data_IF_516139809079
#
_entry.id   IF_516139809079
#
_cell.length_a   1.000
_cell.length_b   1.000
_cell.length_c   1.000
_cell.angle_alpha   90.00
_cell.angle_beta   90.00
_cell.angle_gamma   90.00
#
_symmetry.space_group_name_H-M   'P 1'
#
loop_
_entity.id
_entity.type
_entity.pdbx_description
1 polymer ?
#
# COMPACT_ATOMS: atom_id res chain seq x y z
N UNK A 1 -27.78 -15.14 7.52
CA UNK A 1 -26.88 -14.88 7.30
C UNK A 1 -25.17 -14.98 7.85
N UNK A 2 -24.34 -15.70 7.21
CA UNK A 2 -22.96 -15.87 7.42
C UNK A 2 -22.23 -14.79 8.21
N UNK A 3 -21.89 -14.84 9.07
CA UNK A 3 -20.95 -14.04 9.91
C UNK A 3 -20.22 -13.74 9.18
N UNK A 4 -19.50 -12.65 8.78
CA UNK A 4 -17.73 -12.57 7.80
C UNK A 4 -16.37 -13.07 8.23
N UNK A 5 -15.45 -13.37 7.64
CA UNK A 5 -14.51 -14.82 8.00
C UNK A 5 -13.44 -13.32 8.93
N UNK A 6 -13.63 -12.55 9.54
CA UNK A 6 -12.49 -11.64 10.06
C UNK A 6 -13.19 -11.81 11.58
N UNK A 7 -14.30 -12.41 11.96
CA UNK A 7 -14.85 -12.61 13.54
C UNK A 7 -14.10 -13.85 14.14
N UNK A 8 -13.06 -14.63 13.52
CA UNK A 8 -12.52 -15.68 14.09
C UNK A 8 -11.48 -15.37 14.65
N UNK A 9 -11.70 -14.41 15.75
CA UNK A 9 -10.91 -14.42 17.16
C UNK A 9 -12.16 -14.39 18.46
N UNK A 10 -11.61 -15.27 19.20
CA UNK A 10 -12.38 -15.00 20.54
C UNK A 10 -11.94 -13.82 20.77
N UNK A 11 -13.19 -12.80 21.47
CA UNK A 11 -12.49 -11.47 22.20
C UNK A 11 -11.57 -11.72 23.15
N UNK A 12 -10.52 -11.00 23.49
CA UNK A 12 -9.55 -11.34 24.72
C UNK A 12 -10.15 -10.22 25.12
N UNK A 13 -10.34 -10.12 26.15
CA UNK A 13 -10.68 -9.13 27.61
C UNK A 13 -10.46 -7.68 27.09
N UNK A 14 -8.85 -7.66 26.85
CA UNK A 14 -7.86 -6.35 26.42
C UNK A 14 -8.00 -5.91 24.87
N UNK A 15 -8.36 -6.96 23.81
CA UNK A 15 -8.82 -6.29 22.52
C UNK A 15 -9.86 -6.77 22.15
N UNK A 16 -10.79 -5.20 22.02
CA UNK A 16 -11.92 -4.59 21.59
C UNK A 16 -12.33 -5.27 20.43
N UNK A 17 -13.22 -5.29 19.74
CA UNK A 17 -13.59 -6.13 18.69
C UNK A 17 -13.72 -4.30 17.28
N UNK A 18 -12.94 -4.33 17.11
CA UNK A 18 -12.66 -3.18 16.02
C UNK A 18 -13.17 -2.54 14.81
N UNK A 19 -13.92 -3.42 14.14
CA UNK A 19 -13.91 -2.62 13.19
C UNK A 19 -15.83 -3.47 12.14
N UNK A 20 -16.36 -3.06 12.18
CA UNK A 20 -17.90 -4.04 11.49
C UNK A 20 -17.49 -4.02 10.17
N UNK A 21 -16.68 -3.52 9.60
CA UNK A 21 -16.39 -3.41 7.64
C UNK A 21 -14.87 -2.77 7.37
N UNK A 22 -14.37 -3.73 6.68
CA UNK A 22 -13.36 -3.34 6.36
C UNK A 22 -12.79 -2.03 5.75
N UNK A 23 -13.96 -1.68 4.78
CA UNK A 23 -14.33 -0.69 4.05
C UNK A 23 -15.19 0.27 4.14
N UNK A 24 -15.24 0.41 5.50
CA UNK A 24 -16.50 1.35 6.45
C UNK A 24 -15.88 1.72 7.95
N UNK A 25 -15.04 2.55 8.05
CA UNK A 25 -14.44 2.64 9.65
C UNK A 25 -15.01 3.74 10.52
N UNK A 26 -16.57 4.04 10.11
CA UNK A 26 -17.37 5.17 10.58
C UNK A 26 -17.25 4.98 12.20
N UNK A 27 -16.76 4.23 13.08
CA UNK A 27 -16.67 3.81 14.47
C UNK A 27 -15.23 4.64 15.02
N UNK A 28 -14.06 5.01 14.23
CA UNK A 28 -13.17 6.03 13.85
C UNK A 28 -13.27 7.26 13.11
N UNK A 29 -13.49 8.24 13.93
CA UNK A 29 -13.47 9.23 13.68
C UNK A 29 -12.49 10.33 12.63
N UNK A 30 -12.80 11.00 11.76
CA UNK A 30 -11.52 11.67 10.78
C UNK A 30 -10.79 12.11 11.71
N UNK A 31 -9.55 12.35 10.90
CA UNK A 31 -8.41 13.15 11.72
C UNK A 31 -8.16 13.02 13.12
N UNK A 32 -8.05 11.58 13.82
CA UNK A 32 -7.84 11.20 14.83
C UNK A 32 -7.09 10.20 15.60
N UNK A 33 -6.41 9.89 14.41
CA UNK A 33 -5.31 9.12 14.35
C UNK A 33 -4.18 9.60 14.19
N UNK A 34 -3.06 9.12 14.69
CA UNK A 34 -1.88 9.90 14.62
C UNK A 34 -0.93 9.03 13.82
N UNK A 35 -0.80 7.47 14.12
CA UNK A 35 -0.06 6.72 13.08
C UNK A 35 -1.49 5.22 12.62
N UNK A 36 -0.86 5.07 11.53
CA UNK A 36 -2.05 3.64 11.42
C UNK A 36 -0.80 2.64 10.82
N UNK A 37 -0.70 1.23 11.17
CA UNK A 37 0.09 0.12 10.39
C UNK A 37 -0.77 -0.73 9.58
N UNK A 38 -0.65 -1.37 8.69
CA UNK A 38 -1.58 -2.37 8.14
C UNK A 38 -0.39 -3.23 7.43
N UNK A 39 -0.40 -4.36 8.02
CA UNK A 39 0.87 -5.59 7.34
C UNK A 39 -0.27 -6.40 6.59
N UNK A 40 -0.04 -7.26 5.92
CA UNK A 40 -0.39 -8.19 5.02
C UNK A 40 -2.15 -8.34 5.51
N UNK A 41 -2.74 -7.16 4.70
CA UNK A 41 -3.75 -7.56 4.80
C UNK A 41 -4.66 -6.75 3.34
N UNK A 42 -3.43 -6.07 2.30
CA UNK A 42 -4.24 -5.79 1.15
C UNK A 42 -4.21 -6.58 0.13
N UNK A 43 -3.83 -7.49 0.07
CA UNK A 43 -3.65 -8.76 -0.52
C UNK A 43 -5.80 -9.21 -0.35
N UNK A 44 -5.53 -9.49 0.93
CA UNK A 44 -6.75 -9.88 1.46
C UNK A 44 -7.79 -9.17 1.37
N UNK A 45 -7.91 -7.78 0.72
CA UNK A 45 -9.22 -6.74 0.38
C UNK A 45 -9.48 -6.94 -1.04
N UNK A 46 -10.46 -7.03 -0.75
CA UNK A 46 -10.86 -7.24 -2.66
C UNK A 46 -10.98 -5.72 -3.19
N UNK A 47 -10.92 -4.44 -2.14
CA UNK A 47 -11.22 -3.20 -2.85
C UNK A 47 -10.27 -2.47 -1.92
N UNK A 48 -9.08 -2.80 -2.11
CA UNK A 48 -7.81 -2.20 -1.01
C UNK A 48 -7.98 -0.82 -1.43
N UNK A 49 -7.95 -0.42 -2.53
CA UNK A 49 -8.12 1.30 -2.28
C UNK A 49 -9.35 1.87 -1.85
N UNK A 50 -10.57 1.31 -1.58
CA UNK A 50 -11.06 2.15 -0.41
C UNK A 50 -10.82 1.87 0.82
N UNK A 51 -10.10 1.04 1.25
CA UNK A 51 -9.35 1.01 2.37
C UNK A 51 -8.23 2.05 2.86
N UNK A 52 -7.53 2.36 1.37
CA UNK A 52 -6.47 3.38 1.90
C UNK A 52 -7.15 4.63 1.55
N UNK A 53 -8.29 4.61 1.36
CA UNK A 53 -9.02 5.96 1.30
C UNK A 53 -9.79 6.20 3.03
N UNK A 54 -9.90 5.01 3.68
CA UNK A 54 -10.16 4.65 5.04
C UNK A 54 -8.83 5.51 5.93
N UNK A 55 -7.91 4.90 5.64
CA UNK A 55 -6.32 5.06 6.70
C UNK A 55 -6.25 6.72 6.12
N UNK A 56 -6.45 7.16 5.25
CA UNK A 56 -6.29 8.27 5.00
C UNK A 56 -7.19 9.73 5.80
N UNK A 57 -8.37 9.11 5.91
CA UNK A 57 -9.30 9.55 6.84
C UNK A 57 -9.15 9.84 7.58
N UNK A 58 -9.07 9.10 8.93
CA UNK A 58 -8.88 9.03 10.39
C UNK A 58 -7.25 9.39 10.36
N UNK A 59 -6.73 9.75 10.05
CA UNK A 59 -5.05 10.09 10.31
C UNK A 59 -5.24 11.59 10.43
N UNK A 60 -4.99 12.24 11.49
CA UNK A 60 -4.52 13.65 11.70
C UNK A 60 -3.61 14.08 10.44
N UNK A 61 -3.96 15.37 10.29
CA UNK A 61 -2.19 15.78 9.18
C UNK A 61 -1.20 15.71 9.89
N UNK A 62 -0.22 15.69 9.55
CA UNK A 62 0.91 14.93 9.76
C UNK A 62 0.85 13.86 10.17
N UNK A 63 0.00 12.67 9.92
CA UNK A 63 0.16 11.56 10.65
C UNK A 63 0.65 10.34 9.48
N UNK A 64 0.96 9.19 10.30
CA UNK A 64 1.68 8.76 9.19
C UNK A 64 0.74 7.23 8.96
N UNK A 65 1.26 6.49 7.78
CA UNK A 65 0.62 4.94 7.48
C UNK A 65 1.96 4.16 7.42
N UNK A 66 2.21 3.45 8.04
CA UNK A 66 2.69 2.22 7.75
C UNK A 66 2.39 0.67 7.14
N UNK A 67 2.62 0.68 5.49
CA UNK A 67 1.67 -0.53 4.74
C UNK A 67 2.77 -1.22 4.52
N UNK A 68 2.75 -2.78 4.49
CA UNK A 68 3.05 -4.16 3.72
C UNK A 68 1.81 -5.05 3.34
N UNK A 69 1.94 -5.38 2.22
CA UNK A 69 1.20 -6.73 1.64
C UNK A 69 2.38 -7.14 0.81
N UNK A 70 2.41 -8.40 0.03
CA UNK A 70 3.29 -9.32 -0.32
C UNK A 70 2.92 -8.73 -2.09
N UNK A 71 4.54 -8.86 -2.63
CA UNK A 71 4.49 -8.94 -3.67
C UNK A 71 4.48 -10.14 -5.00
N UNK A 72 4.78 -11.55 -4.44
CA UNK A 72 4.79 -12.55 -4.95
C UNK A 72 4.53 -13.83 -4.16
N UNK A 73 5.01 -15.16 -4.33
CA UNK A 73 4.73 -16.31 -3.42
C UNK A 73 3.63 -16.68 -3.97
N UNK A 74 2.96 -17.95 -3.46
CA UNK A 74 1.82 -18.82 -3.82
C UNK A 74 0.88 -18.36 -3.58
N UNK A 75 -0.35 -18.71 -3.91
CA UNK A 75 -1.74 -18.56 -3.36
C UNK A 75 -2.02 -18.61 -1.98
N UNK A 76 -2.04 -18.03 -1.37
CA UNK A 76 -2.76 -17.81 0.59
C UNK A 76 -3.93 -17.57 0.64
N UNK A 77 -5.23 -18.06 0.66
CA UNK A 77 -6.72 -17.89 1.19
C UNK A 77 -6.73 -17.71 2.22
N UNK A 78 -7.18 -16.53 2.58
CA UNK A 78 -7.91 -16.47 4.23
C UNK A 78 -8.76 -14.90 4.64
N UNK A 79 -9.91 -14.95 3.87
CA UNK A 79 -10.93 -16.10 2.73
C UNK A 79 -10.50 -15.85 1.51
N UNK A 80 -10.14 -14.88 1.33
CA UNK A 80 -9.62 -14.20 -0.28
C UNK A 80 -8.12 -14.40 -0.66
N UNK A 81 -7.97 -13.78 -1.90
CA UNK A 81 -6.45 -13.47 -2.06
C UNK A 81 -6.07 -12.97 -3.42
N UNK A 82 -6.24 -11.82 -3.45
CA UNK A 82 -6.82 -10.38 -4.58
C UNK A 82 -5.85 -10.40 -5.65
N UNK A 83 -4.61 -9.95 -4.67
CA UNK A 83 -3.79 -8.99 -5.22
C UNK A 83 -2.21 -9.05 -4.75
N UNK A 84 -1.60 -8.83 -5.87
CA UNK A 84 0.05 -8.90 -5.12
C UNK A 84 0.71 -7.01 -5.30
N UNK A 85 1.33 -6.87 -4.99
CA UNK A 85 1.67 -5.56 -5.03
C UNK A 85 3.19 -5.76 -5.06
N UNK A 86 3.24 -4.89 -6.74
CA UNK A 86 4.64 -4.32 -7.32
C UNK A 86 5.26 -3.14 -7.34
N UNK A 87 6.37 -2.82 -7.79
CA UNK A 87 6.61 -1.33 -7.04
C UNK A 87 6.28 -0.26 -7.60
N UNK A 88 5.21 0.27 -8.33
CA UNK A 88 4.52 0.90 -8.46
C UNK A 88 3.02 1.01 -7.73
N UNK A 89 2.33 0.01 -7.22
CA UNK A 89 1.24 -0.02 -6.57
C UNK A 89 1.23 0.59 -5.19
N UNK A 90 2.30 1.16 -4.27
CA UNK A 90 2.24 1.47 -3.33
C UNK A 90 2.40 3.59 -3.78
N UNK A 91 2.99 3.65 -4.62
CA UNK A 91 2.96 5.08 -5.45
C UNK A 91 1.60 5.85 -6.03
N UNK A 92 1.26 4.26 -6.64
CA UNK A 92 -0.21 4.63 -7.09
C UNK A 92 -1.39 4.99 -6.07
N UNK A 93 -0.93 4.44 -5.08
CA UNK A 93 -1.81 4.47 -3.98
C UNK A 93 -1.83 5.77 -3.07
N UNK A 94 -0.57 5.76 -2.76
CA UNK A 94 -0.55 7.24 -2.15
C UNK A 94 -1.11 8.62 -2.80
N UNK A 95 -0.73 8.23 -4.33
CA UNK A 95 -1.73 9.04 -5.16
C UNK A 95 -3.22 9.25 -5.20
N UNK A 96 -3.69 8.52 -4.91
CA UNK A 96 -5.24 8.13 -5.23
C UNK A 96 -5.32 8.39 -3.86
N UNK A 97 -4.94 8.33 -2.56
CA UNK A 97 -6.15 8.60 -1.23
C UNK A 97 -4.96 9.86 -1.06
N UNK A 98 -4.27 10.92 -1.88
CA UNK A 98 -3.79 12.22 -1.55
C UNK A 98 -2.70 12.02 -0.44
N UNK A 99 -2.35 11.10 -0.31
CA UNK A 99 -1.24 10.69 0.85
C UNK A 99 0.30 11.20 0.34
N UNK A 100 1.27 12.14 1.17
CA UNK A 100 2.73 12.08 0.49
C UNK A 100 3.29 10.65 0.64
N UNK A 101 3.97 10.38 -0.58
CA UNK A 101 4.75 8.95 -0.07
C UNK A 101 5.90 9.51 0.60
N UNK A 102 6.36 8.85 1.39
CA UNK A 102 7.59 9.00 1.77
C UNK A 102 9.08 8.25 1.30
N UNK A 103 8.21 6.46 1.64
CA UNK A 103 8.94 5.63 0.83
C UNK A 103 8.15 4.45 0.35
N UNK A 104 8.77 3.63 -0.42
CA UNK A 104 8.43 2.59 -1.04
C UNK A 104 9.58 1.77 -1.45
N UNK A 105 9.17 0.39 -1.34
CA UNK A 105 10.07 -0.59 -1.84
C UNK A 105 9.40 -1.87 -2.15
N UNK A 106 9.82 -2.99 -3.16
CA UNK A 106 9.40 -4.36 -2.85
C UNK A 106 10.94 -5.45 -2.77
N UNK A 107 10.45 -6.02 -2.41
CA UNK A 107 11.77 -7.02 -1.79
C UNK A 107 11.70 -8.26 -3.20
N UNK A 108 13.13 -7.54 -4.17
CA UNK A 108 13.16 -8.44 -5.05
C UNK A 108 14.41 -9.29 -4.98
N UNK A 109 15.22 -8.79 -4.09
CA UNK A 109 16.96 -10.05 -3.53
C UNK A 109 15.87 -10.76 -2.68
N UNK A 110 15.95 -11.80 -2.73
CA UNK A 110 15.54 -13.11 -1.77
C UNK A 110 15.90 -13.24 -0.58
N UNK A 111 14.88 -13.47 0.65
CA UNK A 111 15.48 -12.84 1.58
C UNK A 111 15.86 -14.40 2.65
N UNK A 112 15.44 -14.93 1.73
CA UNK A 112 16.02 -16.65 2.42
C UNK A 112 16.48 -17.18 1.17
N UNK A 113 17.56 -17.83 1.78
CA UNK A 113 18.30 -19.18 0.36
C UNK A 113 17.27 -20.70 0.12
N UNK A 114 16.06 -20.80 1.27
CA UNK A 114 15.09 -21.57 0.86
C UNK A 114 13.42 -21.10 1.31
N UNK A 115 12.93 -21.66 0.77
CA UNK A 115 11.75 -21.25 1.40
C UNK A 115 10.73 -20.12 0.24
N UNK A 116 9.60 -20.14 0.62
CA UNK A 116 8.53 -19.28 -0.26
C UNK A 116 9.48 -18.00 -0.22
N UNK A 117 9.29 -17.09 -0.96
CA UNK A 117 9.57 -15.80 -1.54
C UNK A 117 8.26 -14.61 -1.48
N UNK A 118 7.63 -14.22 -0.34
CA UNK A 118 6.31 -13.20 -0.61
C UNK A 118 7.19 -11.90 -1.78
N UNK A 119 8.38 -11.48 -1.31
CA UNK A 119 8.80 -10.19 -2.03
C UNK A 119 7.63 -9.42 -1.82
N UNK A 120 7.70 -9.22 -0.08
CA UNK A 120 6.96 -7.99 0.63
C UNK A 120 7.09 -6.68 -0.05
N UNK A 121 6.07 -5.75 -0.18
CA UNK A 121 6.36 -4.75 -1.09
C UNK A 121 5.93 -4.41 0.62
N UNK A 122 6.74 -3.22 1.08
CA UNK A 122 6.16 -1.64 1.77
C UNK A 122 6.08 -0.34 1.29
N UNK A 123 5.24 0.44 2.37
CA UNK A 123 5.31 2.04 2.39
C UNK A 123 5.14 2.43 3.82
N UNK A 124 5.61 3.92 3.10
CA UNK A 124 5.47 4.51 4.39
C UNK A 124 5.07 5.94 3.59
N UNK A 125 3.58 6.58 4.03
CA UNK A 125 2.98 7.83 3.74
C UNK A 125 2.41 8.63 4.90
N UNK A 126 2.35 9.67 4.51
CA UNK A 126 1.84 11.33 5.58
C UNK A 126 1.12 11.98 5.05
N UNK A 127 -0.12 11.51 5.47
CA UNK A 127 -1.38 12.90 5.36
C UNK A 127 -0.97 14.32 5.50
N UNK A 128 -0.84 15.01 4.36
CA UNK A 128 -0.54 16.19 4.19
C UNK A 128 -1.27 17.13 5.24
N UNK A 129 -0.44 18.46 5.33
CA UNK A 129 -1.27 19.66 5.84
C UNK A 129 -2.25 19.83 4.93
N UNK A 130 -3.57 20.32 4.97
CA UNK A 130 -4.45 20.91 4.40
C UNK A 130 -5.43 22.38 4.72
N UNK A 131 -5.59 23.07 3.62
CA UNK A 131 -6.48 24.03 3.90
C UNK A 131 -7.73 23.38 4.37
N UNK A 132 -8.86 24.36 4.79
CA UNK A 132 -10.01 24.25 4.73
C UNK A 132 -10.78 23.80 3.37
N UNK A 133 -10.15 24.27 2.32
CA UNK A 133 -11.07 23.75 0.25
C UNK A 133 -10.16 22.53 0.29
N UNK A 134 -8.84 22.57 0.76
CA UNK A 134 -8.24 21.37 0.22
C UNK A 134 -9.01 19.80 1.29
N UNK A 135 -9.28 20.06 2.74
CA UNK A 135 -9.71 19.15 3.31
C UNK A 135 -11.00 19.16 2.76
N UNK A 136 -12.52 20.26 1.86
CA UNK A 136 -13.17 19.58 1.53
C UNK A 136 -13.24 18.89 0.57
N UNK A 137 -12.21 18.87 -0.79
CA UNK A 137 -12.02 18.23 -1.76
C UNK A 137 -11.59 17.01 -1.00
N UNK A 138 -10.46 16.54 -0.49
CA UNK A 138 -10.30 15.30 0.00
C UNK A 138 -11.81 14.72 0.84
N UNK A 139 -12.72 14.84 1.09
CA UNK A 139 -13.61 14.51 2.22
C UNK A 139 -14.46 14.23 0.80
N UNK A 140 -14.65 14.84 -0.07
CA UNK A 140 -15.53 14.54 -1.02
C UNK A 140 -14.78 13.43 -2.02
N UNK A 141 -13.42 13.03 -2.02
CA UNK A 141 -12.88 12.34 -3.14
C UNK A 141 -12.68 11.26 -1.97
N UNK A 142 -13.14 10.68 -1.03
CA UNK A 142 -13.06 9.66 0.09
C UNK A 142 -14.54 9.32 -0.06
N UNK A 143 -15.78 10.00 0.00
CA UNK A 143 -17.01 9.74 0.00
C UNK A 143 -17.26 9.31 -1.43
N UNK A 144 -16.78 9.77 -2.27
CA UNK A 144 -17.10 9.50 -3.82
C UNK A 144 -16.48 8.05 -4.02
N UNK A 145 -15.15 7.78 -3.49
CA UNK A 145 -14.89 6.65 -3.73
C UNK A 145 -15.49 5.17 -2.61
N UNK A 146 -15.28 5.82 -1.84
CA UNK A 146 -16.53 4.45 -1.15
C UNK A 146 -17.59 3.99 -1.67
N UNK A 147 -18.34 5.10 -2.60
CA UNK A 147 -20.12 5.18 -2.27
C UNK A 147 -19.92 3.73 -3.71
N UNK A 148 -18.93 3.42 -4.20
CA UNK A 148 -18.68 1.99 -4.79
C UNK A 148 -18.33 1.19 -5.04
N UNK A 149 -18.48 0.88 -3.12
CA UNK A 149 -17.93 -0.37 -2.05
C UNK A 149 -19.23 -1.46 -2.65
N UNK A 150 -20.43 -0.97 -3.04
CA UNK A 150 -21.53 -1.80 -3.42
C UNK A 150 -21.90 -1.92 -4.88
N UNK A 151 -23.09 -2.83 -5.44
CA UNK A 151 -23.51 -3.38 -6.48
C UNK A 151 -24.31 -2.32 -7.21
N UNK A 152 -24.92 -0.74 -6.25
CA UNK A 152 -25.22 0.70 -6.46
C UNK A 152 -24.78 1.86 -5.76
N UNK A 153 -24.06 3.21 -5.97
CA UNK A 153 -23.32 3.51 -5.46
C UNK A 153 -24.23 4.14 -4.45
N UNK A 154 -23.62 5.02 -3.52
CA UNK A 154 -24.56 5.21 -2.35
C UNK A 154 -24.35 7.16 -2.66
N UNK A 155 -25.67 7.19 -3.55
CA UNK A 155 -25.96 8.39 -3.66
C UNK A 155 -26.32 9.63 -2.29
N UNK A 156 -26.71 9.15 -1.53
CA UNK A 156 -27.10 9.58 -0.46
C UNK A 156 -26.11 10.25 0.71
N UNK A 157 -25.31 9.70 0.48
CA UNK A 157 -23.75 9.62 0.97
C UNK A 157 -22.97 10.67 0.80
N UNK A 158 -22.95 10.59 -0.47
CA UNK A 158 -22.61 12.08 -1.52
C UNK A 158 -23.02 13.41 -1.45
N UNK A 159 -24.37 12.97 -1.42
CA UNK A 159 -25.69 14.59 -1.40
C UNK A 159 -25.18 14.67 -0.18
N UNK A 160 -25.33 14.49 1.14
CA UNK A 160 -25.05 15.13 2.41
C UNK A 160 -23.44 15.82 2.24
N UNK A 161 -22.76 15.05 1.96
CA UNK A 161 -21.41 15.83 2.05
C UNK A 161 -21.32 16.78 0.71
N UNK A 162 -21.91 16.67 -0.12
CA UNK A 162 -21.93 17.43 -1.37
C UNK A 162 -22.92 18.85 -1.18
N UNK A 163 -23.64 18.85 -0.08
CA UNK A 163 -24.57 19.62 0.52
C UNK A 163 -24.28 20.77 1.81
N UNK A 164 -22.80 20.68 2.36
CA UNK A 164 -22.42 21.05 2.71
C UNK A 164 -21.66 22.25 2.01
N UNK A 165 -22.19 23.73 2.34
CA UNK A 165 -21.84 24.77 1.63
C UNK A 165 -20.69 25.29 1.71
N UNK A 166 -19.68 24.75 3.12
CA UNK A 166 -18.26 25.45 3.33
C UNK A 166 -17.44 24.31 3.72
N UNK A 167 -16.13 24.23 3.48
CA UNK A 167 -15.26 23.67 4.35
C UNK A 167 -15.54 23.66 5.87
N UNK A 168 -15.01 22.67 6.55
CA UNK A 168 -15.06 22.94 7.99
C UNK A 168 -14.32 24.69 8.17
N UNK A 169 -14.55 25.31 9.31
CA UNK A 169 -13.69 26.71 9.59
C UNK A 169 -12.62 26.34 10.43
N UNK A 170 -12.43 25.19 10.99
CA UNK A 170 -10.88 24.91 11.30
C UNK A 170 -10.12 23.76 11.15
N UNK A 171 -9.08 23.42 10.82
CA UNK A 171 -8.17 22.51 10.12
C UNK A 171 -8.02 22.09 12.14
N UNK A 172 -8.45 20.61 12.07
CA UNK A 172 -8.40 19.62 12.86
C UNK A 172 -6.97 19.43 13.67
N UNK A 173 -7.18 18.86 14.92
CA UNK A 173 -5.37 18.41 15.53
C UNK A 173 -4.85 17.84 14.87
N UNK A 174 -2.96 18.80 14.57
CA UNK A 174 -2.25 18.30 13.66
C UNK A 174 -1.52 17.54 14.77
N UNK A 175 -1.24 16.16 13.89
CA UNK A 175 -0.31 15.33 14.53
C UNK A 175 1.25 15.93 15.47
N UNK A 176 1.47 15.38 16.44
CA UNK A 176 2.97 15.93 16.90
C UNK A 176 4.03 15.42 16.10
N UNK A 177 3.46 14.33 15.02
CA UNK A 177 4.77 13.83 14.29
C UNK A 177 4.49 15.66 12.93
N UNK A 178 6.09 15.55 12.67
CA UNK A 178 6.78 16.88 12.01
C UNK A 178 6.44 16.12 10.56
N UNK A 179 5.77 17.14 9.66
CA UNK A 179 6.00 16.86 8.00
C UNK A 179 7.37 16.37 7.86
N UNK A 180 7.54 15.18 7.03
CA UNK A 180 8.73 14.88 6.82
C UNK A 180 9.07 14.82 5.19
N UNK A 181 9.90 15.58 5.05
CA UNK A 181 10.36 15.30 3.46
C UNK A 181 10.79 13.68 2.98
N UNK A 182 10.12 13.16 1.84
CA UNK A 182 10.20 12.44 1.41
C UNK A 182 11.78 11.82 0.94
N UNK A 183 12.48 10.76 1.99
CA UNK A 183 13.85 10.67 1.94
C UNK A 183 14.26 9.96 0.93
N UNK A 184 13.73 8.98 -0.09
CA UNK A 184 14.01 7.86 -0.87
C UNK A 184 15.45 7.23 -0.05
N UNK A 185 14.60 6.57 0.92
CA UNK A 185 15.97 6.42 1.74
C UNK A 185 15.84 5.03 1.22
N UNK A 186 15.30 4.20 0.81
CA UNK A 186 15.34 2.70 -0.06
C UNK A 186 16.13 2.75 -1.39
N UNK A 187 15.45 3.71 -2.20
CA UNK A 187 16.34 4.05 -3.41
C UNK A 187 17.54 4.99 -3.34
N UNK A 188 17.57 5.35 -2.36
CA UNK A 188 19.73 5.73 -1.84
C UNK A 188 20.51 4.24 -1.03
N UNK A 189 19.95 3.69 -0.57
CA UNK A 189 20.36 2.29 -0.06
C UNK A 189 20.45 1.30 -0.96
N UNK A 190 19.48 1.04 -1.71
CA UNK A 190 19.80 0.39 -3.35
C UNK A 190 20.85 1.10 -4.05
N UNK A 191 21.13 2.67 -3.90
CA UNK A 191 21.60 2.76 -4.81
C UNK A 191 23.13 2.75 -4.08
N UNK A 192 23.13 2.80 -3.42
CA UNK A 192 24.69 2.72 -2.00
C UNK A 192 24.40 0.60 -2.41
N UNK A 193 23.90 -0.09 -1.88
CA UNK A 193 24.20 -1.51 -2.16
C UNK A 193 24.89 -1.62 -3.91
N UNK A 194 24.39 -1.00 -4.90
CA UNK A 194 24.58 -0.83 -6.01
C UNK A 194 26.26 -0.48 -6.73
N UNK A 195 26.45 0.74 -5.43
CA UNK A 195 28.09 1.13 -5.72
C UNK A 195 28.83 0.58 -4.94
N UNK A 196 28.39 -0.64 -3.39
CA UNK A 196 29.17 -1.45 -2.66
C UNK A 196 29.31 -2.60 -3.37
N UNK A 197 28.10 -3.34 -4.44
CA UNK A 197 28.77 -4.05 -5.48
C UNK A 197 30.09 -3.04 -6.05
N UNK A 198 30.99 -4.18 -6.81
CA UNK A 198 31.81 -3.76 -7.44
C UNK A 198 31.51 -4.16 -9.18
N UNK A 199 31.21 -2.60 -9.35
CA UNK A 199 30.31 -2.82 -10.67
C UNK A 199 31.45 -3.11 -12.00
N UNK A 200 32.33 -3.32 -11.75
CA UNK A 200 33.25 -4.26 -12.41
C UNK A 200 32.88 -5.43 -12.80
N UNK A 201 33.07 -6.11 -11.14
CA UNK A 201 32.76 -7.57 -11.42
C UNK A 201 31.43 -7.83 -11.74
N UNK A 202 30.49 -6.95 -11.42
CA UNK A 202 28.53 -7.47 -11.80
C UNK A 202 28.36 -7.31 -13.57
N UNK A 203 28.89 -6.12 -14.09
CA UNK A 203 29.25 -6.19 -15.55
C UNK A 203 30.11 -7.02 -16.61
N UNK A 204 31.15 -7.24 -15.80
CA UNK A 204 31.80 -8.88 -16.43
C UNK A 204 31.42 -10.32 -15.83
N UNK A 205 30.57 -10.13 -14.96
CA UNK A 205 29.54 -11.33 -14.72
C UNK A 205 28.50 -11.73 -15.56
N UNK A 206 27.58 -10.60 -15.87
CA UNK A 206 26.75 -10.24 -16.72
C UNK A 206 26.91 -10.46 -18.44
N UNK A 207 27.82 -10.03 -18.79
CA UNK A 207 29.01 -10.08 -20.06
C UNK A 207 29.02 -11.59 -20.30
N UNK A 208 30.04 -12.26 -19.56
CA UNK A 208 30.56 -13.40 -19.43
C UNK A 208 29.03 -14.24 -19.26
N UNK A 209 27.86 -14.00 -18.97
CA UNK A 209 26.44 -14.50 -18.42
C UNK A 209 25.98 -14.84 -20.38
N UNK A 210 25.80 -13.48 -20.72
CA UNK A 210 25.99 -13.23 -22.54
C UNK A 210 26.40 -14.10 -23.66
N UNK A 211 28.06 -14.50 -22.94
CA UNK A 211 28.77 -14.81 -23.94
C UNK A 211 29.15 -16.35 -23.48
N UNK A 212 27.96 -16.88 -22.72
CA UNK A 212 27.78 -18.33 -22.81
C UNK A 212 26.64 -19.01 -22.81
N UNK A 213 25.63 -17.44 -22.87
CA UNK A 213 24.83 -17.98 -23.57
C UNK A 213 24.21 -18.01 -25.10
N UNK A 214 25.08 -16.98 -25.44
CA UNK A 214 25.78 -17.02 -27.00
C UNK A 214 26.17 -18.18 -28.09
N UNK A 215 26.87 -18.71 -26.93
CA UNK A 215 28.15 -20.24 -27.62
C UNK A 215 27.09 -21.24 -26.94
N UNK A 216 26.31 -21.14 -25.77
CA UNK A 216 25.09 -22.28 -26.07
C UNK A 216 24.46 -22.38 -27.20
N UNK A 217 23.61 -20.96 -27.85
CA UNK A 217 22.70 -21.42 -28.86
C UNK A 217 23.67 -21.34 -30.22
N UNK A 218 24.86 -20.87 -30.76
CA UNK A 218 25.48 -21.23 -31.53
C UNK A 218 25.82 -22.73 -31.56
N UNK A 219 25.84 -23.16 -30.29
CA UNK A 219 26.48 -24.72 -30.32
C UNK A 219 25.48 -26.20 -30.77
N UNK A 220 24.50 -25.07 -29.67
CA UNK A 220 23.61 -26.37 -29.72
C UNK A 220 22.48 -26.51 -30.96
N UNK A 221 22.37 -27.70 -31.28
CA UNK A 221 21.40 -28.04 -32.91
C UNK A 221 19.69 -27.45 -32.88
N UNK A 222 19.60 -26.43 -33.55
CA UNK A 222 18.34 -25.90 -33.56
C UNK A 222 17.03 -26.77 -32.97
N UNK A 223 17.02 -28.04 -32.95
CA UNK A 223 16.67 -28.99 -32.57
C UNK A 223 16.09 -29.06 -31.23
N UNK A 224 17.08 -28.59 -31.04
CA UNK A 224 17.95 -28.84 -29.13
C UNK A 224 17.57 -27.88 -28.07
N UNK A 225 17.33 -26.65 -29.07
CA UNK A 225 16.56 -25.56 -28.17
C UNK A 225 15.50 -25.21 -28.49
N UNK A 226 15.45 -25.69 -27.07
CA UNK A 226 13.86 -25.27 -26.60
C UNK A 226 13.76 -23.17 -26.59
N UNK A 227 13.80 -22.60 -27.50
CA UNK A 227 13.07 -21.09 -27.58
C UNK A 227 11.86 -20.92 -27.26
#
# INVERSE_FOLDING_TARGET
MSVPPWSMGRASPTVPPWLADPYDWSEIASGSIDVVTCSEVFEHAEYFWITILEIARVLKPNGLAFITSPGGGPRHRFPVDCWRFYDDAFPALARYAGLNLLEAQVQWVPAYRKGIQWRDSSAVMQKPLRDAAEGFEEALRQTIGKSLRGGKPAIEEILVVAGRNSAPDEIGEISPLKAQPGRNAFAAREAELLAAGNMLLMKTRLVMRQIREIKRIITTPLKDLHL
#
